data_IF_273259746396
#
_entry.id   IF_273259746396
#
_cell.length_a   1.000
_cell.length_b   1.000
_cell.length_c   1.000
_cell.angle_alpha   90.00
_cell.angle_beta   90.00
_cell.angle_gamma   90.00
#
_symmetry.space_group_name_H-M   'P 1'
#
loop_
_entity.id
_entity.type
_entity.pdbx_description
1 polymer ?
#
# COMPACT_ATOMS: atom_id res chain seq x y z
N UNK A 1 -0.24 5.60 5.54
CA UNK A 1 -0.50 6.46 4.50
C UNK A 1 -0.76 7.77 5.57
N UNK A 2 -0.51 8.72 4.77
CA UNK A 2 -1.32 10.51 5.22
C UNK A 2 -2.10 11.06 4.59
N UNK A 3 -3.08 10.94 5.60
CA UNK A 3 -4.28 11.97 5.11
C UNK A 3 -4.10 13.35 4.28
N UNK A 4 -3.88 13.62 2.94
CA UNK A 4 -3.80 14.74 2.40
C UNK A 4 -5.36 15.68 2.17
N UNK A 5 -5.10 16.37 1.31
CA UNK A 5 -6.76 17.48 1.39
C UNK A 5 -7.07 16.57 -0.07
N UNK A 6 -6.07 16.26 -1.09
CA UNK A 6 -7.12 15.51 -2.27
C UNK A 6 -7.45 14.09 -1.68
N UNK A 7 -7.17 13.63 -0.65
CA UNK A 7 -8.17 12.10 -0.15
C UNK A 7 -9.35 12.61 0.74
N UNK A 8 -8.97 13.76 0.91
CA UNK A 8 -10.71 14.27 2.21
C UNK A 8 -11.55 14.73 0.61
N UNK A 9 -11.02 15.51 -0.26
CA UNK A 9 -11.71 15.52 -1.96
C UNK A 9 -12.57 14.79 -2.18
N UNK A 10 -11.49 13.52 -2.52
CA UNK A 10 -12.15 12.33 -3.14
C UNK A 10 -13.29 11.50 -1.73
N UNK A 11 -12.96 11.59 -0.59
CA UNK A 11 -13.72 10.77 0.15
C UNK A 11 -15.18 11.75 0.08
N UNK A 12 -15.19 13.13 -0.18
CA UNK A 12 -16.37 14.33 0.07
C UNK A 12 -17.03 13.40 -1.56
N UNK A 13 -16.25 13.42 -2.40
CA UNK A 13 -16.97 13.21 -3.83
C UNK A 13 -17.56 11.62 -3.43
N UNK A 14 -17.43 10.74 -2.59
CA UNK A 14 -17.44 9.37 -2.87
C UNK A 14 -16.81 8.88 -3.78
N UNK A 15 -15.69 8.81 -3.92
CA UNK A 15 -14.73 7.76 -4.65
C UNK A 15 -14.41 6.55 -3.96
N UNK A 16 -13.83 5.95 -4.78
CA UNK A 16 -13.62 4.17 -4.50
C UNK A 16 -12.65 4.02 -3.32
N UNK A 17 -12.52 2.86 -2.61
CA UNK A 17 -11.51 2.91 -1.80
C UNK A 17 -9.92 2.78 -3.01
N UNK A 18 -9.99 1.90 -4.09
CA UNK A 18 -9.19 2.20 -5.19
C UNK A 18 -8.53 2.71 -5.38
N UNK A 19 -9.23 4.26 -5.71
CA UNK A 19 -9.24 5.48 -6.20
C UNK A 19 -8.35 6.29 -4.68
N UNK A 20 -8.93 5.99 -3.54
CA UNK A 20 -8.07 6.22 -2.69
C UNK A 20 -6.48 5.87 -1.90
N UNK A 21 -6.71 4.47 -2.60
CA UNK A 21 -5.34 3.56 -2.85
C UNK A 21 -4.05 4.22 -3.88
N UNK A 22 -4.82 4.51 -5.18
CA UNK A 22 -4.03 5.30 -6.35
C UNK A 22 -3.62 6.79 -5.99
N UNK A 23 -4.41 7.62 -5.31
CA UNK A 23 -4.13 8.97 -4.34
C UNK A 23 -2.64 8.40 -3.36
N UNK A 24 -3.00 7.64 -2.73
CA UNK A 24 -2.15 7.04 -2.05
C UNK A 24 -0.57 6.63 -2.43
N UNK A 25 -1.02 6.18 -3.31
CA UNK A 25 0.77 5.48 -4.45
C UNK A 25 1.14 6.39 -5.23
N UNK A 26 0.32 7.28 -5.52
CA UNK A 26 1.00 8.34 -6.45
C UNK A 26 1.75 9.71 -5.40
N UNK A 27 0.84 9.75 -4.29
CA UNK A 27 2.08 10.81 -2.97
C UNK A 27 3.00 9.75 -2.36
N UNK A 28 3.61 8.90 -2.96
CA UNK A 28 4.88 7.69 -2.21
C UNK A 28 4.55 6.53 -1.20
N UNK A 29 2.59 6.38 -0.85
CA UNK A 29 2.91 5.09 0.10
C UNK A 29 3.23 4.19 -0.78
N UNK A 30 4.10 3.16 -0.15
CA UNK A 30 4.54 1.70 -0.38
C UNK A 30 3.41 0.76 -0.01
N UNK A 31 2.34 0.09 -1.05
CA UNK A 31 1.98 -1.11 -0.83
C UNK A 31 2.77 -2.07 0.23
N UNK A 32 2.35 -2.69 1.16
CA UNK A 32 2.57 -3.78 1.66
C UNK A 32 3.53 -4.84 1.10
N UNK A 33 2.85 -5.48 -0.08
CA UNK A 33 3.43 -6.61 -1.00
C UNK A 33 5.35 -5.23 -1.07
N UNK A 34 5.28 -4.47 -1.69
CA UNK A 34 6.42 -3.62 -2.19
C UNK A 34 7.22 -3.26 -1.07
N UNK A 35 6.71 -3.14 0.55
CA UNK A 35 7.38 -3.21 1.30
C UNK A 35 8.07 -4.21 2.20
N UNK A 36 7.28 -5.52 1.73
CA UNK A 36 7.98 -6.56 2.44
C UNK A 36 8.64 -7.24 1.27
N UNK A 37 8.40 -6.87 -0.03
CA UNK A 37 9.95 -6.83 -0.64
C UNK A 37 10.79 -6.50 -0.47
N UNK A 38 11.19 -5.13 -0.36
CA UNK A 38 12.23 -4.46 0.00
C UNK A 38 13.26 -5.44 1.33
N UNK A 39 12.36 -5.63 2.07
CA UNK A 39 12.34 -6.14 3.39
C UNK A 39 13.73 -7.88 2.89
N UNK A 40 12.78 -8.36 1.94
CA UNK A 40 13.62 -9.84 1.56
C UNK A 40 14.56 -9.61 1.20
N UNK A 41 14.54 -8.66 -0.13
CA UNK A 41 15.94 -8.25 -0.99
C UNK A 41 17.05 -7.67 0.28
N UNK A 42 16.64 -7.20 1.57
CA UNK A 42 17.72 -6.58 2.45
C UNK A 42 17.90 -7.85 3.37
N UNK A 43 17.40 -9.21 3.56
CA UNK A 43 17.59 -10.49 4.18
C UNK A 43 17.44 -9.97 5.62
N UNK A 44 16.23 -9.25 5.58
CA UNK A 44 15.27 -9.05 7.03
C UNK A 44 14.55 -9.73 7.21
N UNK A 45 14.04 -10.73 5.99
CA UNK A 45 12.81 -11.76 6.18
C UNK A 45 12.57 -12.35 4.65
N UNK A 46 11.92 -13.47 4.65
CA UNK A 46 12.20 -14.12 3.83
C UNK A 46 10.73 -14.38 2.68
N UNK A 47 11.17 -14.91 1.50
CA UNK A 47 10.03 -14.89 0.73
C UNK A 47 8.65 -15.90 0.80
N UNK A 48 9.12 -16.29 1.63
CA UNK A 48 7.82 -17.43 2.46
C UNK A 48 7.02 -16.50 3.44
N UNK A 49 7.72 -16.18 3.93
CA UNK A 49 6.83 -14.87 4.98
C UNK A 49 6.41 -14.07 4.00
N UNK A 50 6.68 -13.12 3.18
CA UNK A 50 6.31 -12.24 2.25
C UNK A 50 4.97 -12.76 1.25
N UNK A 51 4.98 -14.14 0.58
CA UNK A 51 3.87 -14.47 0.01
C UNK A 51 2.82 -14.78 1.19
N UNK A 52 2.92 -15.36 2.52
CA UNK A 52 1.87 -15.25 3.51
C UNK A 52 1.66 -14.16 4.30
N UNK A 53 2.13 -13.01 3.99
CA UNK A 53 1.65 -11.82 4.13
C UNK A 53 1.05 -10.86 3.49
N UNK A 54 1.73 -10.95 2.37
CA UNK A 54 1.64 -9.96 1.54
C UNK A 54 0.46 -10.08 0.33
N UNK A 55 0.55 -11.53 0.02
CA UNK A 55 -0.62 -12.16 -0.96
C UNK A 55 -1.77 -13.13 -0.65
N UNK A 56 -1.73 -13.61 0.57
CA UNK A 56 -2.42 -14.56 0.42
C UNK A 56 -3.46 -14.00 1.42
N UNK A 57 -3.51 -12.65 1.94
CA UNK A 57 -4.60 -11.88 3.07
C UNK A 57 -5.45 -10.42 1.65
N UNK A 58 -4.50 -10.54 0.44
CA UNK A 58 -5.51 -9.47 -0.60
C UNK A 58 -6.54 -10.60 -0.99
#
# INVERSE_FOLDING_TARGET
MEITREHKEAILSDKSSDELRDISIEKGMKTLGLACKSLVLQGVTTVDELAKIAFLNE
#
